data_IF_188221376748
#
_entry.id   IF_188221376748
#
_cell.length_a   1.000
_cell.length_b   1.000
_cell.length_c   1.000
_cell.angle_alpha   90.00
_cell.angle_beta   90.00
_cell.angle_gamma   90.00
#
_symmetry.space_group_name_H-M   'P 1'
#
loop_
_entity.id
_entity.type
_entity.pdbx_description
1 polymer ?
#
# COMPACT_ATOMS: atom_id res chain seq x y z
N UNK A 1 5.90 5.69 17.96
CA UNK A 1 7.02 5.91 16.70
C UNK A 1 6.32 5.61 15.67
N UNK A 2 5.00 5.27 15.59
CA UNK A 2 4.60 4.44 14.07
C UNK A 2 3.86 5.78 12.76
N UNK A 3 4.02 7.05 13.43
CA UNK A 3 3.86 7.97 12.48
C UNK A 3 4.49 8.27 11.60
N UNK A 4 6.44 7.93 11.60
CA UNK A 4 6.91 8.37 10.93
C UNK A 4 7.37 6.49 9.50
N UNK A 5 6.78 5.58 10.39
CA UNK A 5 6.88 4.09 9.54
C UNK A 5 5.90 4.47 8.66
N UNK A 6 4.28 5.00 8.92
CA UNK A 6 3.25 5.34 8.30
C UNK A 6 3.48 6.55 6.66
N UNK A 7 4.55 7.33 7.34
CA UNK A 7 4.49 8.37 6.21
C UNK A 7 5.07 8.26 4.99
N UNK A 8 6.66 7.21 6.12
CA UNK A 8 7.66 6.43 4.98
C UNK A 8 7.13 5.40 4.02
N UNK A 9 6.18 4.40 4.34
CA UNK A 9 5.72 3.70 3.68
C UNK A 9 4.82 4.22 2.51
N UNK A 10 3.95 4.99 2.62
CA UNK A 10 3.10 6.08 2.52
C UNK A 10 4.05 6.65 1.00
N UNK A 11 5.09 7.46 1.34
CA UNK A 11 5.75 7.81 0.24
C UNK A 11 6.59 6.88 -0.46
N UNK A 12 7.08 5.81 -0.28
CA UNK A 12 7.88 4.50 -0.87
C UNK A 12 6.82 4.21 -1.95
N UNK A 13 5.36 3.53 -0.70
CA UNK A 13 4.50 2.89 -1.81
C UNK A 13 3.91 3.64 -2.83
N UNK A 14 3.55 5.14 -2.14
CA UNK A 14 2.77 5.71 -3.65
C UNK A 14 4.15 6.31 -4.60
N UNK A 15 5.11 6.52 -4.30
CA UNK A 15 6.49 6.46 -5.71
C UNK A 15 6.53 5.23 -6.41
N UNK A 16 6.44 3.97 -5.94
CA UNK A 16 6.51 2.69 -6.14
C UNK A 16 5.09 1.96 -7.31
N UNK A 17 3.95 2.60 -7.05
CA UNK A 17 3.07 2.78 -7.05
C UNK A 17 2.43 3.53 -8.81
N UNK A 18 2.96 4.72 -8.43
CA UNK A 18 3.46 5.79 -9.28
C UNK A 18 4.45 5.04 -10.78
N UNK A 19 5.26 4.81 -10.47
CA UNK A 19 6.25 4.10 -11.23
C UNK A 19 5.98 3.10 -12.25
N UNK A 20 5.24 2.21 -11.26
CA UNK A 20 4.61 0.97 -12.06
C UNK A 20 3.14 1.20 -12.64
N UNK A 21 2.39 2.11 -12.47
CA UNK A 21 1.47 2.39 -12.86
C UNK A 21 1.41 2.99 -14.37
N UNK A 22 2.43 3.82 -14.23
CA UNK A 22 2.67 4.95 -15.42
C UNK A 22 3.56 4.44 -16.42
N UNK A 23 4.32 2.79 -16.13
CA UNK A 23 4.82 2.06 -17.23
C UNK A 23 3.70 1.34 -18.22
N UNK A 24 2.90 0.88 -17.81
CA UNK A 24 1.91 -0.10 -17.67
C UNK A 24 0.59 0.68 -18.20
N UNK A 25 0.26 1.52 -17.81
CA UNK A 25 -1.31 2.53 -18.11
C UNK A 25 -1.84 3.13 -17.16
N UNK A 26 -2.64 3.83 -17.47
CA UNK A 26 -3.68 4.53 -16.07
C UNK A 26 -4.64 3.41 -15.73
N UNK A 27 -5.08 2.64 -16.19
CA UNK A 27 -6.19 1.53 -15.90
C UNK A 27 -5.27 0.60 -15.20
N UNK A 28 -3.95 0.40 -15.46
CA UNK A 28 -3.16 -0.79 -14.08
C UNK A 28 -2.56 -0.25 -12.89
N UNK A 29 -2.54 1.30 -12.77
CA UNK A 29 -1.86 1.75 -12.44
C UNK A 29 -3.12 1.74 -10.84
N UNK A 30 -4.42 2.21 -11.86
CA UNK A 30 -5.57 1.54 -10.87
C UNK A 30 -6.13 0.27 -10.24
N UNK A 31 -6.45 -0.52 -11.19
CA UNK A 31 -6.20 -2.12 -10.90
C UNK A 31 -4.93 -2.35 -9.20
N UNK A 32 -3.68 -1.95 -9.80
CA UNK A 32 -2.69 -1.87 -9.07
C UNK A 32 -2.97 -1.42 -7.54
N UNK A 33 -3.89 -0.07 -7.55
CA UNK A 33 -3.75 0.51 -6.46
C UNK A 33 -5.66 -0.45 -5.76
N UNK A 34 -6.15 -1.13 -6.49
CA UNK A 34 -7.25 -1.49 -5.92
C UNK A 34 -6.96 -2.93 -5.18
N UNK A 35 -5.82 -3.64 -5.55
CA UNK A 35 -4.97 -4.83 -5.44
C UNK A 35 -4.44 -4.96 -4.01
N UNK A 36 -3.54 -3.26 -4.21
CA UNK A 36 -2.86 -2.95 -3.00
C UNK A 36 -3.76 -2.43 -2.17
N UNK A 37 -5.04 -1.67 -1.54
CA UNK A 37 -5.58 -1.55 -0.94
C UNK A 37 -6.11 -2.39 -0.32
N UNK A 38 -6.52 -3.45 -1.18
CA UNK A 38 -7.19 -5.01 -0.61
C UNK A 38 -6.65 -5.66 -0.01
N UNK A 39 -5.02 -5.76 -0.23
CA UNK A 39 -3.98 -6.65 0.35
C UNK A 39 -3.66 -5.94 1.61
N UNK A 40 -3.04 -4.52 1.41
CA UNK A 40 -2.77 -3.99 2.88
C UNK A 40 -4.07 -3.75 3.68
N UNK A 41 -5.66 -3.84 3.60
CA UNK A 41 -6.12 -4.10 4.37
C UNK A 41 -6.16 -5.38 4.92
N UNK A 42 -5.79 -6.76 4.04
CA UNK A 42 -5.84 -7.93 4.66
C UNK A 42 -4.27 -7.65 5.60
N UNK A 43 -3.20 -7.54 5.20
CA UNK A 43 -1.70 -7.21 5.90
C UNK A 43 -2.20 -6.35 7.67
N UNK A 44 -2.94 -5.04 7.06
CA UNK A 44 -3.11 -4.36 8.15
C UNK A 44 -3.96 -5.23 8.96
N UNK A 45 -5.01 -5.93 8.52
CA UNK A 45 -6.02 -6.48 9.73
C UNK A 45 -5.01 -8.05 10.34
N UNK A 46 -4.39 -8.59 9.88
CA UNK A 46 -3.70 -9.44 10.14
C UNK A 46 -2.57 -9.31 11.11
N UNK A 47 -1.67 -7.96 10.86
CA UNK A 47 -0.86 -7.24 11.85
C UNK A 47 -1.60 -6.67 12.97
N UNK A 48 -2.70 -5.76 12.67
CA UNK A 48 -3.85 -5.20 13.65
C UNK A 48 -4.19 -6.78 14.71
N UNK A 49 -4.70 -7.76 14.19
CA UNK A 49 -4.55 -9.07 15.52
C UNK A 49 -4.32 -9.54 16.24
N UNK A 50 -2.26 -9.42 15.40
CA UNK A 50 -1.08 -10.14 16.02
C UNK A 50 -0.45 -8.99 16.89
N UNK A 51 -1.25 -7.57 16.97
CA UNK A 51 -1.11 -6.41 17.98
C UNK A 51 -2.22 -6.49 19.26
N UNK A 52 -2.96 -7.12 18.96
CA UNK A 52 -4.07 -7.22 19.91
C UNK A 52 -4.11 -8.54 21.03
N UNK A 53 -3.07 -9.24 19.80
CA UNK A 53 -2.68 -10.63 21.07
C UNK A 53 -1.36 -10.13 22.25
#
# INVERSE_FOLDING_TARGET
MSRWMGFLGATIGGYAGWALGARIGVMTAFMVSMVGTGAGFYVGRRAAQRMLD
#
